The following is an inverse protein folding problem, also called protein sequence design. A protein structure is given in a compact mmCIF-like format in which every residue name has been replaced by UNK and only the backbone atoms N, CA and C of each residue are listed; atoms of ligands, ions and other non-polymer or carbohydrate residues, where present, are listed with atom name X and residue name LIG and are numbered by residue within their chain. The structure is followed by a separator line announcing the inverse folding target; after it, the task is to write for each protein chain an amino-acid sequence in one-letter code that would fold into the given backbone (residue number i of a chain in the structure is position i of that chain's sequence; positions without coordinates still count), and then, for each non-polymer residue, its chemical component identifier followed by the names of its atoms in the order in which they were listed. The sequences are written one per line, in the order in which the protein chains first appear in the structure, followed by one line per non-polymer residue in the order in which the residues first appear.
data_IF_636861920989
#
_entry.id   IF_636861920989
#
_cell.length_a   1.000
_cell.length_b   1.000
_cell.length_c   1.000
_cell.angle_alpha   90.00
_cell.angle_beta   90.00
_cell.angle_gamma   90.00
#
_symmetry.space_group_name_H-M   'P 1'
#
loop_
_entity.id
_entity.type
_entity.pdbx_description
1 polymer ?
#
# COMPACT_ATOMS: atom_id res chain seq x y z
N UNK A 1 -48.52 46.02 20.11
CA UNK A 1 -48.52 44.21 20.74
C UNK A 1 -46.99 44.64 21.09
N UNK A 2 -46.47 44.54 22.60
CA UNK A 2 -44.65 44.58 22.56
C UNK A 2 -44.13 43.15 22.32
N UNK A 3 -43.31 42.91 22.18
CA UNK A 3 -42.60 42.26 22.00
C UNK A 3 -41.26 42.03 22.62
N UNK A 4 -41.31 41.96 24.04
CA UNK A 4 -39.81 42.19 24.47
C UNK A 4 -38.99 41.44 23.57
N UNK A 5 -37.65 41.81 24.00
CA UNK A 5 -36.47 41.19 23.28
C UNK A 5 -36.38 39.99 24.49
N UNK A 6 -37.01 38.66 24.14
CA UNK A 6 -36.99 37.66 24.78
C UNK A 6 -35.60 36.98 24.97
N UNK A 7 -34.87 36.85 26.17
CA UNK A 7 -33.76 35.94 25.96
C UNK A 7 -33.67 34.75 25.40
N UNK A 8 -32.73 34.33 24.32
CA UNK A 8 -32.96 33.54 23.33
C UNK A 8 -33.16 32.19 23.88
N UNK A 9 -34.60 31.36 24.20
CA UNK A 9 -34.75 30.63 24.97
C UNK A 9 -34.95 29.65 23.60
N UNK A 10 -34.18 28.41 23.29
CA UNK A 10 -33.93 27.69 22.61
C UNK A 10 -35.43 26.77 22.23
N UNK A 11 -36.19 26.53 21.06
CA UNK A 11 -36.85 26.03 20.66
C UNK A 11 -36.69 24.40 20.81
N UNK A 12 -37.92 23.78 21.23
CA UNK A 12 -37.99 22.26 20.97
C UNK A 12 -37.42 21.29 19.67
N UNK A 13 -37.68 22.11 18.46
CA UNK A 13 -37.39 21.60 17.21
C UNK A 13 -35.82 22.07 17.22
N UNK A 14 -35.39 22.70 17.13
CA UNK A 14 -34.02 23.50 17.49
C UNK A 14 -32.76 22.22 18.15
N UNK A 15 -33.62 22.34 19.61
CA UNK A 15 -33.09 20.93 20.43
C UNK A 15 -32.94 19.86 19.83
N UNK A 16 -34.05 19.53 19.44
CA UNK A 16 -34.01 17.62 18.36
C UNK A 16 -33.47 18.11 17.42
N UNK A 17 -33.65 18.71 16.31
CA UNK A 17 -32.78 18.69 15.42
C UNK A 17 -30.73 18.87 15.63
N UNK A 18 -30.58 19.73 16.48
CA UNK A 18 -29.05 19.44 16.84
C UNK A 18 -28.85 18.23 17.69
N UNK A 19 -29.76 17.94 18.64
CA UNK A 19 -29.35 15.85 19.08
C UNK A 19 -29.19 15.22 18.03
N UNK A 20 -29.88 15.46 17.07
CA UNK A 20 -30.04 14.44 15.76
C UNK A 20 -28.21 14.58 15.18
N UNK A 21 -27.97 15.52 14.80
CA UNK A 21 -26.55 15.93 14.18
C UNK A 21 -25.51 15.67 15.39
N UNK A 22 -25.77 15.77 16.49
CA UNK A 22 -24.68 15.18 17.72
C UNK A 22 -24.67 13.39 16.93
N UNK A 23 -25.59 13.26 17.23
CA UNK A 23 -26.00 11.23 17.23
C UNK A 23 -25.53 10.77 15.71
N UNK A 24 -25.51 11.74 14.77
CA UNK A 24 -24.40 11.41 13.48
C UNK A 24 -23.20 11.59 13.29
N UNK A 25 -22.82 12.14 14.35
CA UNK A 25 -21.33 12.35 14.56
C UNK A 25 -20.86 13.62 14.50
N UNK A 26 -21.41 14.35 14.13
CA UNK A 26 -21.38 16.08 13.88
C UNK A 26 -20.67 16.98 15.55
N UNK A 27 -19.55 17.45 15.36
CA UNK A 27 -18.88 18.02 16.29
C UNK A 27 -19.74 19.19 16.65
N UNK A 28 -20.59 19.57 17.47
CA UNK A 28 -21.13 20.43 18.36
C UNK A 28 -20.59 21.43 18.81
N UNK A 29 -20.39 22.74 19.32
CA UNK A 29 -20.10 23.67 20.06
C UNK A 29 -19.91 23.58 21.38
N UNK A 30 -18.95 23.93 22.36
CA UNK A 30 -19.66 23.54 23.66
C UNK A 30 -20.29 24.92 24.48
N UNK A 31 -21.24 25.78 23.64
CA UNK A 31 -22.10 26.67 23.89
C UNK A 31 -23.15 26.02 23.72
N UNK A 32 -23.66 25.59 22.15
CA UNK A 32 -24.53 24.64 21.81
C UNK A 32 -24.83 23.20 23.03
N UNK A 33 -23.98 22.44 23.33
CA UNK A 33 -24.29 21.70 24.09
C UNK A 33 -24.45 21.68 25.62
N UNK A 34 -24.07 22.93 26.32
CA UNK A 34 -24.49 23.91 27.18
C UNK A 34 -25.67 24.25 27.66
N UNK A 35 -26.43 24.64 26.14
CA UNK A 35 -27.72 24.82 26.04
C UNK A 35 -28.50 23.99 25.65
N UNK A 36 -27.67 22.84 25.00
CA UNK A 36 -29.13 21.62 24.90
C UNK A 36 -29.27 21.40 26.02
N UNK A 37 -28.22 21.07 26.98
CA UNK A 37 -28.07 20.43 28.49
C UNK A 37 -29.67 21.35 29.59
N UNK A 38 -29.20 22.12 29.40
CA UNK A 38 -29.89 23.55 30.18
C UNK A 38 -31.54 23.17 29.63
N UNK A 39 -31.80 23.00 28.22
CA UNK A 39 -33.17 22.67 27.95
C UNK A 39 -33.73 21.06 28.10
N UNK A 40 -32.92 20.18 28.44
CA UNK A 40 -33.00 18.78 28.72
C UNK A 40 -33.24 18.43 29.98
N UNK A 41 -32.75 19.61 31.07
CA UNK A 41 -33.19 19.59 32.11
C UNK A 41 -34.47 20.16 32.41
N UNK A 42 -35.04 21.35 31.54
CA UNK A 42 -36.20 21.77 31.95
C UNK A 42 -37.24 21.71 31.01
N UNK A 43 -37.23 20.81 29.92
CA UNK A 43 -38.25 20.19 29.10
C UNK A 43 -37.97 18.51 28.93
N UNK A 44 -39.10 18.05 30.29
CA UNK A 44 -39.80 16.70 30.02
C UNK A 44 -39.72 15.79 28.68
N UNK A 45 -40.20 16.65 27.90
CA UNK A 45 -40.74 15.86 26.80
C UNK A 45 -39.31 15.54 26.28
N UNK A 46 -38.86 16.42 25.74
CA UNK A 46 -37.05 16.54 25.32
C UNK A 46 -36.40 15.55 25.87
N UNK A 47 -36.00 15.31 27.24
CA UNK A 47 -35.88 14.60 27.94
C UNK A 47 -35.91 13.09 27.67
N UNK A 48 -37.42 12.98 27.75
CA UNK A 48 -37.78 11.64 27.42
C UNK A 48 -37.29 11.03 26.36
N UNK A 49 -37.67 11.63 25.48
CA UNK A 49 -37.28 11.96 23.53
C UNK A 49 -35.98 11.22 23.35
N UNK A 50 -34.76 12.24 24.54
CA UNK A 50 -33.65 11.49 23.95
C UNK A 50 -33.10 10.42 25.00
N UNK A 51 -33.90 9.69 26.05
CA UNK A 51 -33.57 8.83 26.53
C UNK A 51 -33.94 7.75 25.86
N UNK A 52 -34.92 7.72 25.11
CA UNK A 52 -35.69 6.71 24.31
C UNK A 52 -34.63 6.72 23.00
N UNK A 53 -34.25 7.74 22.66
CA UNK A 53 -33.24 7.11 21.41
C UNK A 53 -32.13 6.74 21.82
N UNK A 54 -31.31 7.11 22.59
CA UNK A 54 -29.97 6.62 23.61
C UNK A 54 -30.56 4.80 23.04
N UNK A 55 -31.69 4.70 23.91
CA UNK A 55 -32.15 3.58 24.03
C UNK A 55 -31.75 2.55 22.90
N UNK A 56 -32.50 3.05 21.65
CA UNK A 56 -32.91 2.43 20.56
C UNK A 56 -31.29 2.24 20.12
N UNK A 57 -30.34 3.22 20.24
CA UNK A 57 -29.17 3.23 19.65
C UNK A 57 -28.35 2.19 20.41
N UNK A 58 -28.23 2.24 21.25
CA UNK A 58 -27.15 0.93 22.12
C UNK A 58 -28.08 -0.36 21.86
N UNK A 59 -29.55 -0.68 21.58
CA UNK A 59 -30.29 -1.67 21.06
C UNK A 59 -29.34 -2.30 19.54
N UNK A 60 -29.56 -0.82 18.91
CA UNK A 60 -29.17 -1.24 17.38
C UNK A 60 -27.40 -1.84 17.68
N UNK A 61 -26.43 -1.09 18.36
CA UNK A 61 -25.57 -1.04 18.42
C UNK A 61 -24.72 -2.67 19.04
N UNK A 62 -25.66 -3.28 20.37
CA UNK A 62 -26.41 -4.59 20.76
C UNK A 62 -26.26 -5.70 19.43
N UNK A 63 -26.51 -5.14 18.59
CA UNK A 63 -27.06 -6.18 17.49
C UNK A 63 -25.33 -7.23 16.84
N UNK A 64 -25.79 -8.24 16.12
CA UNK A 64 -24.37 -8.90 15.48
C UNK A 64 -24.00 -8.15 14.73
N UNK A 65 -23.18 -8.03 13.84
CA UNK A 65 -22.78 -7.12 13.09
C UNK A 65 -22.95 -8.14 12.07
N UNK A 66 -23.71 -7.92 10.66
CA UNK A 66 -23.65 -9.13 9.77
C UNK A 66 -22.41 -9.49 8.77
N UNK A 67 -21.74 -9.99 9.02
CA UNK A 67 -20.74 -10.56 8.18
C UNK A 67 -21.33 -10.76 7.05
N UNK A 68 -20.72 -9.97 5.98
CA UNK A 68 -20.94 -10.17 4.20
C UNK A 68 -20.76 -11.52 4.08
N UNK A 69 -21.26 -12.34 3.21
CA UNK A 69 -20.96 -13.56 2.53
C UNK A 69 -19.64 -13.58 2.14
N UNK A 70 -18.62 -14.50 2.20
CA UNK A 70 -17.27 -14.42 1.14
C UNK A 70 -17.63 -14.28 -0.61
N UNK A 71 -18.41 -14.67 -0.92
CA UNK A 71 -19.63 -14.68 -2.16
C UNK A 71 -19.24 -13.07 -2.64
N UNK A 72 -20.33 -12.21 -1.58
CA UNK A 72 -20.75 -10.83 -1.87
C UNK A 72 -18.88 -9.88 -1.89
N UNK A 73 -18.43 -10.41 -0.61
CA UNK A 73 -17.39 -9.51 -0.52
C UNK A 73 -16.39 -9.50 -2.28
N UNK A 74 -16.38 -10.56 -2.35
CA UNK A 74 -15.63 -11.38 -3.76
C UNK A 74 -16.32 -10.23 -5.07
N UNK A 75 -17.52 -10.77 -5.11
CA UNK A 75 -18.31 -9.31 -5.87
C UNK A 75 -17.89 -8.33 -5.82
N UNK A 76 -17.93 -7.66 -4.77
CA UNK A 76 -17.77 -6.38 -4.42
C UNK A 76 -16.62 -5.97 -5.00
N UNK A 77 -15.39 -6.62 -4.19
CA UNK A 77 -13.70 -6.62 -4.75
C UNK A 77 -13.68 -6.07 -6.30
N UNK A 78 -14.52 -7.12 -6.72
CA UNK A 78 -14.10 -7.50 -8.63
C UNK A 78 -14.62 -5.98 -9.05
N UNK A 79 -15.63 -5.78 -8.23
CA UNK A 79 -16.63 -4.42 -8.90
C UNK A 79 -15.55 -3.16 -8.74
N UNK A 80 -15.03 -2.98 -7.49
CA UNK A 80 -14.34 -2.10 -6.88
C UNK A 80 -13.12 -2.03 -8.10
N UNK A 81 -12.64 -2.59 -9.07
CA UNK A 81 -11.55 -2.88 -9.31
C UNK A 81 -10.02 -3.69 -8.29
N UNK A 82 -10.59 -3.29 -6.97
CA UNK A 82 -9.71 -3.69 -6.04
C UNK A 82 -9.41 -4.97 -5.84
N UNK A 83 -9.35 -6.01 -7.13
CA UNK A 83 -8.74 -7.66 -6.90
C UNK A 83 -7.36 -7.77 -6.26
N UNK A 84 -7.44 -8.49 -5.29
CA UNK A 84 -6.38 -8.27 -4.27
C UNK A 84 -5.58 -9.84 -5.30
N UNK A 85 -4.59 -9.31 -5.78
CA UNK A 85 -3.51 -10.04 -5.91
C UNK A 85 -3.12 -10.64 -5.01
N UNK A 86 -3.13 -11.83 -4.35
CA UNK A 86 -2.38 -12.52 -2.97
C UNK A 86 -1.32 -11.91 -3.24
N UNK A 87 -0.99 -11.06 -1.91
CA UNK A 87 0.31 -10.73 -1.99
C UNK A 87 1.09 -11.69 -1.75
N UNK A 88 1.13 -13.19 -2.06
CA UNK A 88 2.73 -13.75 -2.32
C UNK A 88 3.08 -14.12 -3.89
N UNK A 89 1.71 -13.49 -4.64
CA UNK A 89 2.10 -12.80 -6.26
C UNK A 89 3.16 -12.09 -6.19
N UNK A 90 3.23 -10.90 -5.56
CA UNK A 90 4.24 -10.21 -5.62
C UNK A 90 5.97 -10.79 -5.22
N UNK A 91 5.93 -11.31 -4.57
CA UNK A 91 6.83 -12.53 -3.67
C UNK A 91 7.41 -13.01 -4.47
N UNK A 92 6.69 -13.97 -5.44
CA UNK A 92 6.86 -15.03 -6.78
C UNK A 92 7.64 -14.54 -7.92
N UNK A 93 6.94 -13.64 -8.16
CA UNK A 93 7.35 -12.19 -9.35
C UNK A 93 8.80 -11.56 -9.29
N UNK A 94 8.91 -11.27 -7.99
CA UNK A 94 10.27 -10.84 -7.30
C UNK A 94 11.37 -11.57 -7.64
N UNK A 95 10.84 -13.13 -6.61
CA UNK A 95 11.93 -14.09 -6.55
C UNK A 95 12.25 -14.71 -8.03
N UNK A 96 11.06 -14.96 -8.87
CA UNK A 96 11.74 -15.25 -10.43
C UNK A 96 12.29 -14.36 -11.17
N UNK A 97 12.19 -12.93 -11.52
CA UNK A 97 12.51 -11.88 -11.63
C UNK A 97 14.55 -12.10 -11.28
N UNK A 98 15.08 -12.11 -9.63
CA UNK A 98 15.70 -12.01 -9.36
C UNK A 98 16.89 -13.26 -9.27
N UNK A 99 15.81 -14.69 -9.57
CA UNK A 99 16.38 -16.06 -10.04
C UNK A 99 17.08 -15.95 -11.32
N UNK A 100 16.05 -15.54 -12.29
CA UNK A 100 16.34 -15.30 -13.60
C UNK A 100 17.49 -14.77 -13.95
N UNK A 101 17.87 -13.04 -13.19
CA UNK A 101 19.12 -12.21 -13.68
C UNK A 101 20.24 -12.29 -13.07
N UNK A 102 19.83 -13.40 -11.85
CA UNK A 102 21.82 -14.03 -11.07
C UNK A 102 22.34 -15.41 -11.76
N UNK A 103 20.91 -15.90 -12.67
CA UNK A 103 21.32 -17.02 -13.67
C UNK A 103 22.09 -16.24 -14.77
N UNK A 104 21.66 -15.36 -15.32
CA UNK A 104 22.11 -14.39 -16.64
C UNK A 104 23.69 -14.21 -16.33
N UNK A 105 23.94 -13.42 -15.16
CA UNK A 105 25.58 -12.66 -14.55
C UNK A 105 26.38 -14.18 -14.18
N UNK A 106 25.84 -15.49 -13.56
CA UNK A 106 26.45 -16.38 -13.73
C UNK A 106 26.71 -16.85 -15.32
N UNK A 107 26.10 -16.97 -16.40
CA UNK A 107 26.15 -17.59 -17.57
C UNK A 107 27.62 -16.62 -18.60
N UNK A 108 27.43 -15.09 -18.12
CA UNK A 108 27.96 -14.44 -18.56
C UNK A 108 29.87 -14.22 -17.74
N UNK A 109 29.63 -14.67 -16.66
CA UNK A 109 30.85 -14.94 -15.73
C UNK A 109 31.55 -16.18 -16.70
N UNK A 110 30.55 -17.50 -16.41
CA UNK A 110 31.31 -18.54 -17.13
C UNK A 110 31.92 -18.05 -18.64
N UNK A 111 31.22 -18.06 -19.52
CA UNK A 111 31.67 -17.49 -20.41
C UNK A 111 33.09 -16.58 -21.03
N UNK A 112 33.31 -15.94 -20.43
CA UNK A 112 34.76 -15.58 -20.38
C UNK A 112 35.89 -16.16 -20.10
N UNK A 113 35.51 -17.43 -19.59
CA UNK A 113 36.77 -18.98 -19.69
C UNK A 113 36.90 -19.20 -21.69
N UNK A 114 36.12 -19.01 -21.94
CA UNK A 114 36.44 -19.78 -23.64
C UNK A 114 37.19 -18.85 -24.66
N UNK A 115 38.66 -18.50 -24.21
CA UNK A 115 39.36 -18.07 -25.27
C UNK A 115 39.61 -19.09 -26.14
N UNK A 116 38.90 -18.60 -27.74
CA UNK A 116 39.59 -18.70 -28.98
C UNK A 116 39.46 -20.62 -29.44
N UNK A 117 38.12 -20.70 -29.55
CA UNK A 117 37.62 -21.43 -31.33
C UNK A 117 36.38 -21.01 -31.98
N UNK A 118 36.73 -20.18 -32.55
CA UNK A 118 35.63 -19.76 -34.08
C UNK A 118 34.28 -21.24 -34.24
N UNK A 119 33.20 -20.82 -33.51
CA UNK A 119 32.26 -21.57 -33.77
C UNK A 119 31.57 -21.80 -32.79
N UNK A 120 30.62 -21.05 -32.74
CA UNK A 120 29.30 -21.05 -32.11
C UNK A 120 28.12 -20.03 -32.75
N UNK A 121 27.25 -20.54 -33.29
CA UNK A 121 26.23 -20.07 -34.40
C UNK A 121 24.91 -19.88 -33.48
N UNK A 122 24.73 -19.57 -32.26
CA UNK A 122 23.75 -19.80 -32.03
C UNK A 122 23.32 -18.18 -31.18
N UNK A 123 24.54 -17.62 -31.15
CA UNK A 123 24.09 -15.77 -30.23
C UNK A 123 23.42 -15.11 -31.38
N UNK A 124 23.05 -15.28 -32.62
CA UNK A 124 22.07 -14.70 -33.35
C UNK A 124 20.95 -14.79 -33.06
N UNK A 125 20.24 -16.12 -33.18
CA UNK A 125 18.97 -16.65 -32.59
C UNK A 125 18.94 -16.10 -31.20
N UNK A 126 19.60 -16.16 -30.14
CA UNK A 126 19.44 -15.72 -28.81
C UNK A 126 19.17 -13.84 -28.87
N UNK A 127 19.71 -13.36 -29.48
CA UNK A 127 19.81 -12.21 -29.28
C UNK A 127 18.39 -11.57 -30.57
N UNK A 128 17.84 -12.22 -31.34
CA UNK A 128 16.06 -11.97 -31.78
C UNK A 128 15.15 -12.36 -31.00
N UNK A 129 15.62 -13.07 -30.04
CA UNK A 129 14.96 -13.41 -28.86
C UNK A 129 14.69 -12.09 -27.95
N UNK A 130 15.39 -11.97 -27.36
CA UNK A 130 15.46 -10.92 -26.41
C UNK A 130 14.71 -9.64 -27.07
N UNK A 131 15.55 -9.06 -28.74
CA UNK A 131 14.89 -8.12 -28.76
C UNK A 131 13.42 -8.21 -29.54
N UNK A 132 12.79 -9.52 -29.46
CA UNK A 132 10.86 -9.42 -29.41
C UNK A 132 10.46 -9.11 -28.16
N UNK A 133 11.34 -9.83 -27.26
CA UNK A 133 10.94 -9.96 -25.75
C UNK A 133 11.07 -7.96 -25.34
N UNK A 134 11.90 -7.48 -25.13
CA UNK A 134 12.33 -5.83 -25.54
C UNK A 134 10.97 -4.80 -26.43
N UNK A 135 10.53 -5.66 -27.06
CA UNK A 135 9.19 -4.51 -27.91
C UNK A 135 7.88 -4.75 -27.11
N UNK A 136 7.72 -6.35 -26.31
CA UNK A 136 6.49 -6.17 -25.73
C UNK A 136 6.68 -5.37 -24.19
N UNK A 137 8.18 -4.71 -24.33
CA UNK A 137 7.92 -4.16 -22.63
C UNK A 137 7.66 -2.77 -22.97
N UNK A 138 7.38 -2.13 -23.78
CA UNK A 138 6.95 -1.09 -24.17
C UNK A 138 5.08 -0.86 -23.88
N UNK A 139 4.57 -1.52 -23.56
CA UNK A 139 3.04 -1.93 -23.57
C UNK A 139 2.99 -1.88 -21.91
N UNK A 140 4.03 -2.63 -21.49
CA UNK A 140 4.17 -2.98 -19.67
C UNK A 140 4.23 -1.99 -19.25
N UNK A 141 4.94 -1.20 -19.57
CA UNK A 141 5.67 0.03 -18.63
C UNK A 141 5.05 0.91 -18.13
N UNK A 142 4.02 1.38 -18.30
CA UNK A 142 2.80 2.19 -17.72
C UNK A 142 2.00 1.82 -16.45
N UNK A 143 2.04 0.64 -16.53
CA UNK A 143 1.87 -0.02 -14.95
C UNK A 143 2.82 -0.88 -14.25
N UNK A 144 4.26 -0.21 -14.58
CA UNK A 144 5.23 -0.50 -13.57
C UNK A 144 6.13 0.81 -13.26
N UNK A 145 5.50 1.69 -13.67
CA UNK A 145 6.24 2.87 -13.12
C UNK A 145 6.48 3.31 -11.73
N UNK A 146 5.42 2.77 -11.05
CA UNK A 146 5.75 3.09 -9.62
C UNK A 146 6.41 2.11 -9.05
N UNK A 147 6.08 0.67 -9.52
CA UNK A 147 7.12 -0.66 -8.92
C UNK A 147 8.39 -0.37 -9.21
N UNK A 148 9.06 -0.02 -10.28
CA UNK A 148 10.35 0.08 -10.59
C UNK A 148 11.45 0.84 -9.91
N UNK A 149 10.75 1.87 -8.99
CA UNK A 149 11.07 2.33 -8.50
C UNK A 149 11.86 2.09 -7.25
N UNK A 150 10.89 1.21 -6.46
CA UNK A 150 11.27 0.26 -5.33
C UNK A 150 12.54 -1.02 -5.98
N UNK A 151 12.26 -1.73 -6.90
CA UNK A 151 12.91 -2.66 -7.08
C UNK A 151 14.60 -2.15 -7.70
N UNK A 152 14.48 -1.38 -8.37
CA UNK A 152 15.59 -0.35 -9.07
C UNK A 152 16.69 -0.32 -7.83
N UNK A 153 16.61 -0.25 -6.34
CA UNK A 153 17.31 -0.11 -5.39
C UNK A 153 18.03 -1.06 -4.25
N UNK A 154 17.05 -2.41 -4.39
CA UNK A 154 18.17 -3.98 -4.29
C UNK A 154 18.69 -4.16 -5.35
N UNK A 155 18.59 -3.80 -6.72
CA UNK A 155 19.74 -3.96 -8.06
C UNK A 155 20.62 -3.35 -7.81
N UNK A 156 20.53 -1.76 -7.42
CA UNK A 156 21.58 -1.33 -7.32
C UNK A 156 22.65 -1.45 -6.13
N UNK A 157 22.26 -1.89 -5.50
CA UNK A 157 23.02 -2.18 -4.33
C UNK A 157 23.68 -3.79 -3.76
N UNK A 158 23.20 -4.47 -4.88
CA UNK A 158 23.47 -5.60 -5.39
C UNK A 158 24.97 -5.33 -6.11
N UNK A 159 24.72 -4.75 -7.54
CA UNK A 159 26.13 -4.56 -8.24
C UNK A 159 26.54 -3.89 -7.90
N UNK A 160 26.41 -3.12 -6.59
CA UNK A 160 27.58 -2.53 -5.77
C UNK A 160 28.54 -3.41 -5.22
N UNK A 161 27.96 -4.31 -4.01
CA UNK A 161 28.28 -5.21 -3.29
C UNK A 161 29.09 -6.10 -3.71
N UNK A 162 28.99 -6.76 -5.41
CA UNK A 162 30.22 -7.52 -6.35
C UNK A 162 30.73 -6.65 -6.90
N UNK A 163 30.78 -5.87 -7.36
CA UNK A 163 31.87 -4.94 -7.76
C UNK A 163 32.93 -4.64 -6.78
N UNK A 164 32.44 -4.41 -5.36
CA UNK A 164 33.35 -4.30 -3.91
C UNK A 164 33.83 -5.57 -4.23
N UNK A 165 33.36 -6.84 -4.11
CA UNK A 165 33.98 -8.00 -4.10
C UNK A 165 34.80 -8.79 -5.30
N UNK A 166 34.91 -7.82 -6.33
CA UNK A 166 36.09 -7.93 -7.64
C UNK A 166 37.00 -7.32 -7.40
N UNK A 167 37.08 -5.90 -6.57
CA UNK A 167 37.84 -5.30 -6.15
C UNK A 167 39.09 -5.70 -5.04
N UNK A 168 38.50 -6.25 -4.07
CA UNK A 168 38.63 -7.23 -3.03
C UNK A 168 39.67 -8.05 -3.20
N UNK A 169 39.38 -8.98 -4.04
CA UNK A 169 39.81 -10.32 -4.76
C UNK A 169 41.60 -9.54 -5.45
N UNK A 170 40.68 -8.53 -6.55
CA UNK A 170 42.08 -8.06 -7.12
C UNK A 170 43.38 -7.41 -6.31
N UNK A 171 42.82 -6.96 -5.33
CA UNK A 171 43.54 -6.25 -4.09
C UNK A 171 44.60 -7.88 -3.56
N UNK A 172 43.66 -8.75 -2.88
CA UNK A 172 44.58 -9.98 -2.61
C UNK A 172 45.37 -10.62 -3.48
N UNK A 173 45.32 -10.62 -4.47
CA UNK A 173 46.32 -11.20 -5.46
C UNK A 173 47.40 -10.37 -5.83
N UNK A 174 47.04 -8.83 -5.84
CA UNK A 174 48.76 -8.03 -5.74
C UNK A 174 49.47 -7.98 -4.68
N UNK A 175 48.90 -8.76 -3.45
CA UNK A 175 49.93 -8.74 -2.19
C UNK A 175 50.58 -9.73 -2.25
N UNK A 176 50.01 -10.90 -2.50
CA UNK A 176 50.33 -12.03 -2.87
C UNK A 176 51.91 -12.54 -3.77
N UNK A 177 51.85 -11.66 -4.78
CA UNK A 177 53.06 -11.92 -5.26
C UNK A 177 54.17 -10.93 -5.39
N UNK A 178 54.02 -9.75 -4.29
CA UNK A 178 55.16 -9.29 -3.86
C UNK A 178 56.26 -10.13 -2.74
N UNK A 179 55.87 -11.10 -2.38
CA UNK A 179 56.50 -12.10 -1.24
C UNK A 179 57.59 -12.72 -2.00
N UNK A 180 57.03 -13.81 -3.17
CA UNK A 180 57.97 -14.85 -3.53
C UNK A 180 58.96 -14.18 -4.27
N UNK A 181 59.68 -12.68 -4.19
CA UNK A 181 60.48 -12.15 -4.88
C UNK A 181 62.31 -12.27 -4.12
N UNK A 182 62.10 -13.00 -3.21
CA UNK A 182 63.34 -12.24 -2.25
C UNK A 182 63.64 -13.69 -1.96
N UNK A 183 64.44 -14.15 -2.95
CA UNK A 183 65.61 -15.64 -2.46
C UNK A 183 66.54 -15.61 -3.29
#
# INVERSE_FOLDING_TARGET
MNSSPSSKVMECSEVKERLQRKLDGDELPENTKKSIQKHLTACKACSAWFVEIQAMLLEIQSMPEPKPSAIFQARLMNSLGLTQFPLWLRWITGVAVSVVSFWFVLLSLAGEGISSSSSFPILPKLWRFFAGLFSLRSGVMSMFDDMLYLAVIPLGAFALIVLLGIIALRKSQRHGSSEAGSF
#
